data_IF_788121526522
#
_entry.id   IF_788121526522
#
_cell.length_a   1.000
_cell.length_b   1.000
_cell.length_c   1.000
_cell.angle_alpha   90.00
_cell.angle_beta   90.00
_cell.angle_gamma   90.00
#
_symmetry.space_group_name_H-M   'P 1'
#
loop_
_entity.id
_entity.type
_entity.pdbx_description
1 polymer ?
#
# COMPACT_ATOMS: atom_id res chain seq x y z
N UNK A 1 30.59 15.29 -46.36
CA UNK A 1 29.40 14.76 -45.99
C UNK A 1 29.60 13.65 -44.87
N UNK A 2 30.01 13.78 -43.83
CA UNK A 2 30.83 12.73 -42.64
C UNK A 2 29.63 11.57 -42.85
N UNK A 3 29.74 10.51 -43.01
CA UNK A 3 29.10 9.08 -42.94
C UNK A 3 29.03 8.93 -41.61
N UNK A 4 28.30 9.33 -40.66
CA UNK A 4 27.69 8.83 -39.69
C UNK A 4 27.45 7.80 -39.26
N UNK A 5 27.42 6.13 -38.52
CA UNK A 5 27.48 5.32 -38.62
C UNK A 5 25.66 5.72 -38.12
N UNK A 6 24.74 5.18 -38.70
CA UNK A 6 23.30 4.41 -38.44
C UNK A 6 22.96 3.57 -37.96
N UNK A 7 22.19 2.78 -37.32
CA UNK A 7 21.69 1.37 -36.84
C UNK A 7 20.41 1.25 -37.34
N UNK A 8 20.09 0.00 -37.63
CA UNK A 8 18.70 -0.45 -37.34
C UNK A 8 18.33 -1.01 -36.16
N UNK A 9 16.84 -1.17 -35.80
CA UNK A 9 16.81 -1.52 -34.51
C UNK A 9 17.25 -2.92 -34.14
N UNK A 10 17.34 -3.62 -35.49
CA UNK A 10 17.92 -5.11 -34.44
C UNK A 10 19.78 -4.93 -34.63
N UNK A 11 20.57 -3.90 -35.31
CA UNK A 11 21.66 -3.91 -34.91
C UNK A 11 22.07 -3.10 -33.96
N UNK A 12 20.94 -1.93 -33.45
CA UNK A 12 20.90 -1.63 -32.10
C UNK A 12 20.81 -2.75 -31.06
N UNK A 13 19.87 -3.50 -31.06
CA UNK A 13 19.18 -4.30 -30.11
C UNK A 13 20.21 -5.30 -29.92
N UNK A 14 21.38 -5.97 -30.79
CA UNK A 14 22.43 -6.43 -30.47
C UNK A 14 23.68 -5.96 -29.97
N UNK A 15 23.98 -4.46 -30.02
CA UNK A 15 24.99 -4.22 -28.92
C UNK A 15 24.66 -3.26 -27.97
N UNK A 16 23.34 -3.13 -27.99
CA UNK A 16 22.53 -2.82 -26.78
C UNK A 16 22.75 -4.14 -25.34
N UNK A 17 22.06 -5.08 -26.15
CA UNK A 17 21.98 -5.87 -25.30
C UNK A 17 20.47 -6.12 -24.94
N UNK A 18 19.73 -5.20 -25.17
CA UNK A 18 17.86 -5.23 -25.38
C UNK A 18 17.56 -6.12 -26.25
N UNK A 19 16.56 -6.21 -26.22
CA UNK A 19 15.38 -7.21 -27.27
C UNK A 19 15.29 -5.58 -28.09
N UNK A 20 14.39 -6.00 -29.10
CA UNK A 20 13.83 -5.02 -30.08
C UNK A 20 12.33 -4.81 -29.10
N UNK A 21 11.56 -5.53 -28.76
CA UNK A 21 10.04 -5.15 -27.85
C UNK A 21 10.71 -4.46 -27.19
N UNK A 22 12.31 -3.97 -26.48
CA UNK A 22 12.32 -2.98 -25.13
C UNK A 22 12.63 -1.67 -26.16
N UNK A 23 13.08 -2.17 -27.20
CA UNK A 23 13.60 -0.70 -27.95
C UNK A 23 12.40 0.14 -28.52
N UNK A 24 11.54 -0.33 -29.01
CA UNK A 24 10.10 -0.18 -29.79
C UNK A 24 9.61 0.41 -28.51
N UNK A 25 9.00 -0.17 -27.36
CA UNK A 25 8.76 0.09 -26.03
C UNK A 25 9.28 1.69 -25.75
N UNK A 26 10.60 1.61 -25.44
CA UNK A 26 10.96 2.70 -25.22
C UNK A 26 10.78 4.25 -26.62
N UNK A 27 10.91 3.93 -28.00
CA UNK A 27 10.16 4.63 -28.53
C UNK A 27 8.95 4.88 -28.15
N UNK A 28 8.27 4.34 -28.01
CA UNK A 28 6.58 5.09 -27.38
C UNK A 28 6.44 5.16 -26.71
N UNK A 29 7.36 5.50 -25.39
CA UNK A 29 7.61 6.46 -24.29
C UNK A 29 8.20 7.37 -24.58
N UNK A 30 8.65 8.08 -25.68
CA UNK A 30 9.68 9.15 -26.15
C UNK A 30 11.05 9.25 -25.69
N UNK A 31 11.48 7.86 -24.59
CA UNK A 31 12.37 7.86 -24.33
C UNK A 31 13.90 7.98 -25.14
N UNK A 32 13.63 6.97 -26.33
CA UNK A 32 14.53 6.78 -27.27
C UNK A 32 13.94 6.95 -28.74
N UNK A 33 13.44 8.12 -29.70
CA UNK A 33 12.76 8.08 -30.71
C UNK A 33 13.32 8.82 -31.86
N UNK A 34 13.42 7.25 -32.76
CA UNK A 34 14.72 7.27 -33.93
C UNK A 34 13.52 8.17 -35.11
N UNK A 35 14.47 8.45 -36.24
CA UNK A 35 14.31 8.62 -36.65
C UNK A 35 13.84 7.47 -37.97
N UNK A 36 12.59 7.93 -38.70
CA UNK A 36 12.05 7.27 -39.80
C UNK A 36 12.68 7.64 -41.46
N UNK A 37 12.68 6.25 -41.62
CA UNK A 37 12.95 6.35 -43.44
C UNK A 37 11.42 6.39 -43.92
N UNK A 38 11.72 6.79 -45.51
CA UNK A 38 10.55 7.00 -46.26
C UNK A 38 9.57 5.72 -46.18
N UNK A 39 10.21 4.90 -45.99
CA UNK A 39 9.52 3.45 -45.94
C UNK A 39 9.38 2.94 -44.51
N UNK A 40 9.52 3.69 -43.43
CA UNK A 40 8.51 3.74 -42.36
C UNK A 40 9.81 2.92 -41.50
N UNK A 41 11.24 2.69 -41.91
CA UNK A 41 11.93 1.88 -40.78
C UNK A 41 12.70 2.45 -40.24
N UNK A 42 12.97 2.26 -38.95
CA UNK A 42 13.67 3.13 -37.46
C UNK A 42 14.68 3.11 -37.54
N UNK A 43 15.48 4.66 -37.56
CA UNK A 43 16.78 4.37 -38.06
C UNK A 43 17.25 5.45 -36.97
N UNK A 44 18.50 4.79 -36.17
CA UNK A 44 18.84 5.46 -34.96
C UNK A 44 20.60 5.68 -35.01
N UNK A 45 20.71 7.27 -35.30
CA UNK A 45 21.95 7.96 -35.20
C UNK A 45 22.76 7.71 -34.10
N UNK A 46 23.86 8.52 -34.11
CA UNK A 46 25.05 8.84 -32.58
C UNK A 46 24.47 9.19 -31.55
N UNK A 47 23.44 10.33 -31.47
CA UNK A 47 22.44 10.83 -30.52
C UNK A 47 21.42 10.31 -30.47
N UNK A 48 20.84 9.45 -30.79
CA UNK A 48 20.05 8.39 -30.42
C UNK A 48 20.73 7.24 -29.34
N UNK A 49 21.52 6.51 -29.86
CA UNK A 49 22.80 5.58 -29.40
C UNK A 49 22.97 6.39 -27.88
N UNK A 50 23.68 7.51 -27.69
CA UNK A 50 24.41 8.19 -26.55
C UNK A 50 22.92 8.76 -25.34
N UNK A 51 21.70 8.98 -25.73
CA UNK A 51 20.33 9.10 -25.60
C UNK A 51 20.37 7.51 -24.93
N UNK A 52 20.65 6.56 -25.82
CA UNK A 52 20.03 5.42 -25.19
C UNK A 52 20.79 4.50 -23.88
N UNK A 53 22.31 5.01 -23.90
CA UNK A 53 23.26 4.33 -23.61
C UNK A 53 23.17 5.66 -21.70
N UNK A 54 22.57 6.59 -21.73
CA UNK A 54 22.20 7.75 -20.74
C UNK A 54 21.08 6.92 -20.12
N UNK A 55 20.20 6.28 -20.25
CA UNK A 55 19.00 5.63 -20.11
C UNK A 55 19.07 4.27 -19.66
N UNK A 56 19.85 3.74 -20.40
CA UNK A 56 20.29 2.59 -19.60
C UNK A 56 20.97 2.51 -18.82
N UNK A 57 21.86 3.64 -18.26
CA UNK A 57 22.82 4.33 -16.68
C UNK A 57 21.81 4.37 -15.70
N UNK A 58 21.15 5.13 -16.29
CA UNK A 58 19.65 5.94 -15.35
C UNK A 58 18.81 4.23 -15.10
N UNK A 59 18.64 3.39 -15.78
CA UNK A 59 17.94 2.41 -15.20
C UNK A 59 18.78 1.50 -14.53
N UNK A 60 19.94 1.01 -14.76
CA UNK A 60 21.07 0.68 -13.72
C UNK A 60 20.90 0.67 -12.20
N UNK A 61 20.25 2.51 -12.20
CA UNK A 61 20.60 3.04 -10.44
C UNK A 61 19.05 2.92 -10.07
N UNK A 62 18.22 2.08 -10.24
CA UNK A 62 16.58 1.81 -10.44
C UNK A 62 15.51 2.71 -10.54
N UNK A 63 16.26 3.93 -11.47
CA UNK A 63 15.12 5.12 -11.90
C UNK A 63 14.06 4.00 -12.41
N UNK A 64 13.02 4.75 -12.37
CA UNK A 64 11.37 4.54 -13.13
C UNK A 64 11.54 5.09 -14.84
N UNK A 65 11.06 4.20 -15.68
CA UNK A 65 11.17 4.85 -17.06
C UNK A 65 10.90 6.45 -17.26
N UNK A 66 9.45 6.95 -16.65
CA UNK A 66 9.39 8.00 -16.81
C UNK A 66 9.83 8.77 -15.99
N UNK A 67 10.74 8.40 -14.92
CA UNK A 67 11.78 9.61 -14.62
C UNK A 67 13.17 10.03 -15.35
N UNK A 68 13.22 8.94 -15.89
CA UNK A 68 14.18 9.28 -16.80
C UNK A 68 13.99 9.58 -18.06
N UNK A 69 12.95 9.61 -18.25
CA UNK A 69 12.50 10.74 -19.86
C UNK A 69 12.18 11.94 -19.37
N UNK A 70 11.81 12.30 -18.35
CA UNK A 70 11.63 13.54 -17.66
C UNK A 70 12.97 14.05 -17.81
N UNK A 71 14.38 13.71 -17.12
CA UNK A 71 15.62 13.82 -16.98
C UNK A 71 15.82 13.97 -18.08
N UNK A 72 16.15 12.71 -19.25
CA UNK A 72 16.28 13.28 -20.35
C UNK A 72 16.30 14.13 -21.74
N UNK A 73 14.77 14.14 -21.15
CA UNK A 73 14.00 15.82 -22.15
C UNK A 73 14.65 16.82 -21.64
N UNK A 74 15.05 17.00 -20.76
CA UNK A 74 15.63 18.02 -19.92
C UNK A 74 14.04 18.89 -19.35
N UNK A 75 13.02 18.39 -18.99
CA UNK A 75 11.64 18.64 -18.69
C UNK A 75 11.37 18.79 -17.22
N UNK A 76 12.38 18.03 -16.31
CA UNK A 76 11.97 18.09 -14.92
C UNK A 76 12.57 19.59 -14.46
N UNK A 77 12.18 20.13 -13.77
CA UNK A 77 12.34 21.66 -12.98
C UNK A 77 13.34 21.55 -12.36
N UNK A 78 13.70 20.75 -11.55
CA UNK A 78 14.77 20.25 -10.45
C UNK A 78 14.88 19.08 -10.56
N UNK A 79 16.08 18.58 -11.14
CA UNK A 79 16.24 16.80 -11.84
C UNK A 79 17.56 16.72 -10.50
N UNK A 80 18.11 17.65 -9.51
CA UNK A 80 18.34 17.20 -8.33
C UNK A 80 17.17 16.39 -7.14
N UNK A 81 16.21 16.92 -7.20
CA UNK A 81 15.40 16.79 -5.98
C UNK A 81 14.83 15.32 -6.13
N UNK A 82 14.64 15.15 -8.15
CA UNK A 82 14.38 13.63 -8.57
C UNK A 82 15.52 12.45 -8.28
N UNK A 83 16.85 13.14 -8.29
CA UNK A 83 17.80 12.15 -8.18
C UNK A 83 17.90 12.30 -6.16
N UNK A 84 17.72 13.33 -5.43
CA UNK A 84 17.50 13.04 -3.79
C UNK A 84 16.46 12.01 -3.66
N UNK A 85 15.68 12.16 -4.15
CA UNK A 85 14.25 11.37 -3.91
C UNK A 85 14.30 9.53 -4.04
N UNK A 86 15.22 9.44 -5.14
CA UNK A 86 15.94 8.29 -5.47
C UNK A 86 16.90 7.32 -4.60
N UNK A 87 17.33 8.85 -4.24
CA UNK A 87 18.60 8.33 -2.94
C UNK A 87 17.86 7.80 -1.54
N UNK A 88 16.63 8.64 -1.66
CA UNK A 88 15.91 8.13 -0.33
C UNK A 88 15.50 7.04 -0.13
N UNK A 89 14.74 6.73 -1.26
CA UNK A 89 14.26 5.36 -1.72
C UNK A 89 14.87 4.31 -1.20
N UNK A 90 16.48 4.03 -2.26
CA UNK A 90 17.53 3.19 -2.11
C UNK A 90 18.26 3.11 -0.71
N UNK A 91 18.20 4.60 0.38
CA UNK A 91 18.35 4.33 1.65
C UNK A 91 17.77 3.58 2.51
N UNK A 92 16.04 3.91 2.02
CA UNK A 92 15.14 3.21 2.92
C UNK A 92 14.82 1.71 2.38
N UNK A 93 15.08 1.21 0.95
CA UNK A 93 15.50 -0.45 0.86
C UNK A 93 16.84 -0.79 1.76
N UNK A 94 17.94 -0.26 1.62
CA UNK A 94 18.85 -0.99 2.72
C UNK A 94 19.03 -1.06 3.86
N UNK A 95 18.23 0.29 4.47
CA UNK A 95 17.97 -0.11 5.88
C UNK A 95 16.61 -1.14 5.87
N UNK A 96 15.81 -1.15 5.53
CA UNK A 96 15.18 -2.57 4.99
C UNK A 96 15.87 -3.95 5.49
N UNK A 97 16.51 -4.01 4.75
CA UNK A 97 17.18 -5.57 4.11
C UNK A 97 18.00 -5.51 5.30
N UNK A 98 18.75 -4.60 5.83
CA UNK A 98 20.05 -4.72 7.12
C UNK A 98 18.86 -4.75 8.01
N UNK A 99 18.20 -4.38 8.64
CA UNK A 99 16.65 -5.24 9.50
C UNK A 99 16.66 -6.21 9.49
N UNK A 100 15.91 -6.79 8.33
CA UNK A 100 15.67 -8.23 8.25
C UNK A 100 17.22 -9.00 8.05
N UNK A 101 18.16 -8.73 7.85
CA UNK A 101 19.38 -9.34 8.21
C UNK A 101 19.82 -9.49 9.77
N UNK A 102 19.98 -8.77 10.65
CA UNK A 102 19.92 -8.44 12.01
C UNK A 102 18.64 -9.47 12.61
N UNK A 103 17.44 -9.01 12.21
CA UNK A 103 16.44 -9.96 13.11
C UNK A 103 16.53 -11.58 12.46
N UNK A 104 17.06 -11.70 11.36
CA UNK A 104 17.13 -13.18 10.98
C UNK A 104 18.69 -14.02 11.98
N UNK A 105 20.03 -12.97 12.02
CA UNK A 105 21.05 -13.12 12.91
C UNK A 105 20.26 -13.11 14.50
N UNK A 106 19.85 -12.30 14.88
CA UNK A 106 19.29 -12.64 16.24
C UNK A 106 18.39 -13.71 16.54
N UNK A 107 17.20 -14.48 15.43
CA UNK A 107 16.57 -15.44 15.33
C UNK A 107 17.54 -17.08 15.71
N UNK A 108 18.60 -16.40 14.37
CA UNK A 108 19.73 -17.61 14.57
C UNK A 108 20.58 -18.08 16.00
N UNK A 109 20.24 -16.50 16.30
CA UNK A 109 21.32 -16.53 17.64
C UNK A 109 20.75 -17.19 18.95
N UNK A 110 19.02 -17.28 19.27
CA UNK A 110 18.54 -18.01 19.79
C UNK A 110 17.53 -18.94 19.21
N UNK A 111 17.75 -19.75 19.43
CA UNK A 111 16.63 -21.28 17.79
C UNK A 111 15.82 -22.02 19.38
N UNK A 112 15.03 -20.77 19.87
CA UNK A 112 13.62 -21.57 20.31
C UNK A 112 12.94 -21.63 19.42
N UNK A 113 12.28 -22.81 18.94
CA UNK A 113 11.10 -23.11 17.65
C UNK A 113 10.09 -22.20 17.71
N UNK A 114 9.35 -21.59 19.03
CA UNK A 114 8.51 -20.66 19.28
C UNK A 114 9.10 -18.96 18.38
N UNK A 115 9.96 -19.15 18.61
CA UNK A 115 10.75 -17.33 18.38
C UNK A 115 11.49 -17.84 16.85
N UNK A 116 11.32 -18.93 16.23
CA UNK A 116 12.00 -19.07 14.96
C UNK A 116 10.57 -18.58 13.97
N UNK A 117 10.07 -19.76 14.50
CA UNK A 117 8.45 -19.54 13.61
C UNK A 117 7.65 -18.08 13.55
N UNK A 118 7.90 -17.20 14.67
CA UNK A 118 7.72 -15.87 15.28
C UNK A 118 8.34 -15.20 13.57
N UNK A 119 9.75 -15.21 13.76
CA UNK A 119 10.50 -14.47 12.57
C UNK A 119 9.87 -14.70 10.88
N UNK A 120 10.06 -15.85 11.15
CA UNK A 120 9.28 -16.61 9.70
C UNK A 120 8.36 -15.83 9.46
N UNK A 121 7.04 -15.78 10.39
CA UNK A 121 5.81 -15.54 10.27
C UNK A 121 6.01 -13.79 9.62
N UNK A 122 6.86 -13.24 10.75
CA UNK A 122 7.13 -11.59 10.71
C UNK A 122 7.57 -11.37 9.09
N UNK A 123 8.48 -12.28 8.68
CA UNK A 123 9.44 -12.37 7.64
C UNK A 123 8.31 -12.29 6.19
N UNK A 124 7.66 -13.22 6.08
CA UNK A 124 6.50 -13.43 5.18
C UNK A 124 5.41 -12.43 5.10
N UNK A 125 5.16 -11.48 6.45
CA UNK A 125 4.20 -10.60 6.44
C UNK A 125 4.48 -9.59 5.68
N UNK A 126 5.81 -9.36 5.77
CA UNK A 126 7.24 -8.15 5.32
C UNK A 126 7.56 -8.43 4.01
N UNK A 127 7.61 -9.42 3.36
CA UNK A 127 7.64 -9.90 2.13
C UNK A 127 6.67 -10.06 1.12
N UNK A 128 5.11 -10.27 1.56
CA UNK A 128 4.12 -10.31 1.61
C UNK A 128 3.14 -9.36 1.47
N UNK A 129 3.31 -8.65 2.01
CA UNK A 129 2.40 -7.01 1.74
C UNK A 129 2.06 -7.17 0.33
N UNK A 130 0.92 -7.45 -0.11
CA UNK A 130 0.91 -7.34 -1.70
C UNK A 130 1.12 -6.00 -2.39
N UNK A 131 0.69 -4.62 -1.78
CA UNK A 131 1.00 -3.73 -1.80
C UNK A 131 2.06 -3.23 -1.96
N UNK A 132 3.18 -3.61 -1.27
CA UNK A 132 4.54 -2.94 -1.03
C UNK A 132 4.46 -1.91 0.19
N UNK A 133 5.83 -1.66 0.50
CA UNK A 133 5.78 0.04 1.27
C UNK A 133 6.52 1.01 0.49
N UNK A 134 6.06 1.17 -0.79
CA UNK A 134 6.83 2.36 -1.70
C UNK A 134 6.25 3.46 -1.68
N UNK A 135 6.85 4.77 -1.81
CA UNK A 135 5.71 6.26 -1.46
C UNK A 135 5.07 5.85 -2.32
N UNK A 136 4.58 5.66 -3.80
CA UNK A 136 3.47 5.22 -4.23
C UNK A 136 2.21 4.69 -3.45
N UNK A 137 2.79 3.79 -2.55
CA UNK A 137 1.35 3.40 -1.71
C UNK A 137 1.44 4.54 -0.40
N UNK A 138 1.92 4.68 -0.07
CA UNK A 138 1.88 6.02 0.62
C UNK A 138 0.99 7.51 0.87
N UNK A 139 1.57 7.70 -0.55
CA UNK A 139 0.56 8.21 -1.24
C UNK A 139 -0.89 8.00 -1.13
N UNK A 140 -1.24 6.82 -2.00
CA UNK A 140 -2.45 5.88 -1.73
C UNK A 140 -3.39 5.84 -0.30
N UNK A 141 -2.78 5.10 0.01
CA UNK A 141 -3.27 5.43 1.78
C UNK A 141 -3.32 6.47 2.37
N UNK A 142 -2.68 7.89 2.11
CA UNK A 142 -3.05 8.98 2.85
C UNK A 142 -4.45 9.92 1.42
N UNK A 143 -4.13 9.45 0.23
CA UNK A 143 -5.50 9.87 -0.78
C UNK A 143 -6.51 9.31 0.05
N UNK A 144 -6.80 7.90 0.25
CA UNK A 144 -7.71 6.82 0.59
C UNK A 144 -8.47 7.54 2.17
N UNK A 145 -7.36 7.48 2.82
CA UNK A 145 -7.88 8.03 4.56
C UNK A 145 -8.41 9.49 4.25
N UNK A 146 -7.72 10.49 3.23
CA UNK A 146 -8.41 12.10 3.45
C UNK A 146 -10.06 11.42 2.63
N UNK A 147 -10.28 10.96 1.87
CA UNK A 147 -11.45 10.87 0.84
C UNK A 147 -12.81 9.86 1.85
N UNK A 148 -12.08 9.42 2.61
CA UNK A 148 -12.84 8.45 3.65
C UNK A 148 -12.85 8.84 4.90
N UNK A 149 -12.56 10.01 5.54
CA UNK A 149 -12.53 10.33 6.80
C UNK A 149 -14.14 10.62 7.23
N UNK A 150 -14.99 11.12 6.98
CA UNK A 150 -16.20 11.16 7.25
C UNK A 150 -17.13 9.83 7.30
N UNK A 151 -16.60 9.09 5.86
CA UNK A 151 -17.11 7.67 6.33
C UNK A 151 -17.02 6.70 7.27
N UNK A 152 -15.83 6.72 7.31
CA UNK A 152 -15.08 5.87 8.46
C UNK A 152 -14.99 6.43 9.75
N UNK A 153 -14.43 7.71 10.09
CA UNK A 153 -14.50 8.15 11.45
C UNK A 153 -15.24 9.36 11.46
N UNK A 154 -16.38 9.76 11.11
CA UNK A 154 -17.26 10.79 10.95
C UNK A 154 -17.86 10.52 12.68
N UNK A 155 -18.04 9.06 13.03
CA UNK A 155 -18.79 8.81 14.20
C UNK A 155 -17.50 7.99 15.70
N UNK A 156 -16.26 9.12 14.66
CA UNK A 156 -15.02 8.05 16.10
C UNK A 156 -14.62 9.08 16.69
N UNK A 157 -14.62 9.38 18.22
CA UNK A 157 -14.02 10.44 18.84
C UNK A 157 -13.83 9.32 20.37
N UNK A 158 -12.85 10.40 20.74
CA UNK A 158 -12.46 9.48 21.73
C UNK A 158 -12.72 11.00 23.19
N UNK A 159 -13.03 10.55 24.33
CA UNK A 159 -13.18 11.47 25.72
C UNK A 159 -11.63 12.01 26.05
N UNK A 160 -11.46 12.96 26.48
CA UNK A 160 -10.89 13.86 27.08
C UNK A 160 -10.00 12.86 28.36
N UNK A 161 -8.90 12.69 28.19
CA UNK A 161 -7.80 11.91 29.10
C UNK A 161 -8.08 9.98 28.91
N UNK A 162 -8.39 9.61 28.01
CA UNK A 162 -8.80 8.23 27.33
C UNK A 162 -7.33 7.74 26.58
N UNK A 163 -6.86 7.02 26.89
CA UNK A 163 -5.86 6.53 26.39
C UNK A 163 -5.60 5.28 25.13
N UNK A 164 -5.68 5.90 23.98
CA UNK A 164 -6.08 5.09 22.48
C UNK A 164 -4.57 4.76 22.36
N UNK A 165 -4.82 3.27 21.99
CA UNK A 165 -3.96 2.28 20.97
C UNK A 165 -4.40 2.20 19.80
N UNK A 166 -3.33 2.83 18.48
CA UNK A 166 -3.56 2.58 16.97
C UNK A 166 -2.73 1.50 17.16
N UNK A 167 -3.00 0.11 16.46
CA UNK A 167 -2.00 -0.49 16.03
C UNK A 167 -2.20 -0.62 14.23
N UNK A 168 -0.88 -0.77 13.78
CA UNK A 168 -0.71 -0.96 12.63
C UNK A 168 -0.96 0.13 11.92
N UNK A 169 -0.49 1.45 12.61
CA UNK A 169 -0.68 3.14 12.30
C UNK A 169 0.06 3.02 10.47
N UNK A 170 0.88 2.61 10.29
CA UNK A 170 1.21 2.59 9.47
C UNK A 170 2.19 4.05 8.69
N UNK A 171 2.15 4.46 8.21
CA UNK A 171 2.27 5.90 7.76
C UNK A 171 1.44 7.27 8.29
N UNK A 172 0.62 6.95 9.09
CA UNK A 172 -0.14 8.03 10.48
C UNK A 172 -1.54 8.53 9.98
N UNK A 173 -1.49 7.77 8.24
CA UNK A 173 -3.08 8.29 8.01
C UNK A 173 -3.99 8.51 8.51
N UNK A 174 -4.76 7.74 9.59
CA UNK A 174 -5.82 7.32 10.40
C UNK A 174 -5.25 8.29 11.45
N UNK A 175 -4.02 8.00 11.82
CA UNK A 175 -3.72 8.83 13.42
C UNK A 175 -3.34 10.00 13.61
N UNK A 176 -3.52 11.04 12.58
CA UNK A 176 -3.79 12.58 11.79
C UNK A 176 -5.11 12.99 12.51
N UNK A 177 -5.73 12.13 11.66
CA UNK A 177 -7.46 12.06 11.47
C UNK A 177 -8.19 11.61 13.16
N UNK A 178 -7.42 11.06 13.79
CA UNK A 178 -8.56 10.51 14.81
C UNK A 178 -7.48 11.41 15.95
N UNK A 179 -6.31 11.61 16.27
CA UNK A 179 -5.78 12.74 17.13
C UNK A 179 -6.20 13.84 17.19
N UNK A 180 -6.63 14.81 15.73
CA UNK A 180 -6.94 15.71 15.44
C UNK A 180 -8.38 15.80 15.75
N UNK A 181 -9.23 14.86 15.80
CA UNK A 181 -10.30 15.11 16.36
C UNK A 181 -11.27 14.60 17.92
N UNK A 182 -9.58 14.25 18.57
CA UNK A 182 -9.43 13.98 19.91
C UNK A 182 -8.58 14.95 20.71
N UNK A 183 -8.35 15.97 20.82
CA UNK A 183 -7.22 16.39 21.23
C UNK A 183 -6.59 16.32 22.66
N UNK A 184 -7.65 16.13 23.35
CA UNK A 184 -7.61 15.68 24.95
C UNK A 184 -7.30 14.21 25.49
N UNK A 185 -7.48 13.63 24.06
CA UNK A 185 -6.84 12.05 24.41
C UNK A 185 -5.51 11.59 24.14
N UNK A 186 -5.03 11.03 24.59
CA UNK A 186 -3.42 10.29 24.70
C UNK A 186 -3.44 9.23 23.31
N UNK A 187 -2.21 9.47 22.49
CA UNK A 187 -2.46 8.53 21.41
C UNK A 187 -1.05 7.53 21.77
N UNK A 188 -1.00 6.57 21.86
CA UNK A 188 -0.09 5.25 21.45
C UNK A 188 -0.15 4.97 20.03
N UNK A 189 0.34 5.32 18.88
CA UNK A 189 0.71 5.06 17.58
C UNK A 189 1.36 3.88 17.27
N UNK A 190 1.58 2.68 17.02
CA UNK A 190 2.26 1.74 16.99
C UNK A 190 2.01 0.79 15.75
N UNK A 191 3.14 0.12 15.53
CA UNK A 191 3.60 -0.21 13.52
C UNK A 191 4.65 -0.71 13.60
N UNK A 192 4.75 -2.49 13.09
CA UNK A 192 6.10 -3.55 13.06
C UNK A 192 6.89 -2.67 12.29
N UNK A 193 6.94 -1.53 11.30
CA UNK A 193 7.75 -0.79 10.79
C UNK A 193 8.27 0.16 11.03
N UNK A 194 9.66 0.50 11.45
CA UNK A 194 10.07 1.76 12.06
C UNK A 194 9.99 3.23 11.09
N UNK A 195 10.23 2.77 9.61
CA UNK A 195 10.35 3.67 8.84
C UNK A 195 8.78 4.30 8.32
N UNK A 196 7.55 3.58 8.41
CA UNK A 196 6.54 3.71 8.14
C UNK A 196 5.99 4.55 9.71
N UNK A 197 6.48 4.36 10.47
CA UNK A 197 6.25 5.10 12.11
C UNK A 197 7.29 6.39 12.13
N UNK A 198 8.46 6.74 11.29
CA UNK A 198 9.39 8.10 11.54
C UNK A 198 8.65 8.55 10.33
N UNK A 199 7.65 8.00 9.13
CA UNK A 199 6.73 9.27 8.16
C UNK A 199 5.77 9.70 9.24
N UNK A 200 4.70 8.81 10.00
CA UNK A 200 3.75 9.00 10.79
C UNK A 200 4.57 10.37 11.85
N UNK A 201 5.07 9.89 12.40
CA UNK A 201 5.86 10.74 12.98
C UNK A 201 5.82 12.59 12.39
N UNK A 202 6.55 12.28 11.04
CA UNK A 202 6.65 13.94 10.56
C UNK A 202 5.32 14.15 10.35
N UNK A 203 3.89 13.26 9.86
CA UNK A 203 3.15 13.73 9.07
C UNK A 203 1.90 14.59 10.24
N UNK A 204 2.46 13.82 12.10
CA UNK A 204 2.17 13.91 13.34
C UNK A 204 2.38 15.68 13.44
N UNK A 205 3.42 15.24 13.37
CA UNK A 205 4.12 16.93 13.74
C UNK A 205 3.71 18.12 12.86
N UNK A 206 3.77 17.88 11.24
CA UNK A 206 3.53 19.00 10.38
C UNK A 206 1.97 19.12 10.61
N UNK A 207 1.08 18.60 11.17
CA UNK A 207 -0.29 18.20 12.08
C UNK A 207 -0.15 19.60 12.91
N UNK A 208 0.61 19.78 13.60
CA UNK A 208 0.86 20.58 14.93
C UNK A 208 0.02 19.48 15.67
N UNK A 209 -0.47 18.70 16.15
CA UNK A 209 -0.23 17.06 16.83
C UNK A 209 0.23 16.96 18.03
N UNK A 210 0.28 16.78 19.00
CA UNK A 210 1.56 16.93 20.48
C UNK A 210 0.74 15.94 21.55
N UNK A 211 -0.07 15.17 20.66
CA UNK A 211 -0.68 14.02 21.49
C UNK A 211 -0.71 12.52 21.17
N UNK A 212 0.09 12.44 20.57
CA UNK A 212 0.92 11.01 19.90
C UNK A 212 2.17 10.42 20.17
N UNK A 213 2.23 9.23 20.95
CA UNK A 213 3.78 8.73 21.09
C UNK A 213 3.41 7.49 20.04
N UNK A 214 4.78 6.87 19.80
CA UNK A 214 4.93 6.69 18.71
C UNK A 214 5.99 5.01 19.00
N UNK A 215 5.57 3.76 18.50
CA UNK A 215 6.03 2.41 19.12
C UNK A 215 6.43 1.46 18.25
N UNK A 216 7.37 1.14 18.37
CA UNK A 216 7.98 -0.43 16.78
C UNK A 216 7.56 -1.17 18.25
N UNK A 217 6.09 -2.41 17.38
CA UNK A 217 5.59 -3.15 18.01
C UNK A 217 4.85 -4.19 17.09
N UNK A 218 5.59 -5.04 17.32
CA UNK A 218 4.35 -6.40 16.47
C UNK A 218 3.38 -7.30 17.51
N UNK A 219 2.15 -6.90 16.77
CA UNK A 219 1.12 -7.65 17.49
C UNK A 219 0.76 -9.07 18.12
N UNK A 220 1.95 -9.46 17.39
CA UNK A 220 2.01 -10.71 17.89
C UNK A 220 3.17 -10.91 18.72
N UNK A 221 3.62 -10.35 19.51
CA UNK A 221 4.47 -10.06 20.66
C UNK A 221 3.78 -9.30 22.08
N UNK A 222 2.53 -8.83 21.59
CA UNK A 222 1.25 -8.05 22.52
C UNK A 222 0.98 -9.29 23.70
N UNK A 223 0.74 -8.73 25.35
CA UNK A 223 1.21 -7.67 25.68
C UNK A 223 2.78 -7.40 25.84
N UNK A 224 3.45 -6.66 26.19
CA UNK A 224 4.87 -6.63 26.90
C UNK A 224 4.66 -6.24 28.33
N UNK A 225 5.47 -7.56 28.87
CA UNK A 225 5.78 -7.36 30.12
C UNK A 225 6.58 -6.03 30.88
N UNK A 226 5.26 -5.08 31.17
CA UNK A 226 5.57 -3.60 31.78
C UNK A 226 6.06 -3.32 29.85
N UNK A 227 6.40 -1.01 30.24
CA UNK A 227 6.39 -0.51 29.13
C UNK A 227 4.91 0.10 29.21
N UNK A 228 4.97 0.79 27.50
CA UNK A 228 4.02 1.72 27.50
C UNK A 228 2.61 1.04 26.79
N UNK A 229 2.63 -0.86 26.13
CA UNK A 229 2.13 -1.38 26.00
C UNK A 229 2.06 -2.39 27.15
N UNK A 230 2.06 -2.28 28.35
CA UNK A 230 1.46 -3.34 29.53
C UNK A 230 -0.20 -3.66 29.16
N UNK A 231 -0.70 -4.38 29.61
CA UNK A 231 -2.27 -5.15 30.43
C UNK A 231 -2.75 -4.27 30.59
N UNK A 232 -4.12 -4.00 30.49
CA UNK A 232 -5.02 -3.45 30.52
C UNK A 232 -4.88 -1.91 30.87
N UNK A 233 -4.06 -1.53 29.85
CA UNK A 233 -3.76 -0.18 30.45
C UNK A 233 -4.25 0.91 28.96
N UNK A 234 -5.24 0.50 28.28
CA UNK A 234 -5.92 1.53 27.07
C UNK A 234 -7.34 1.37 27.79
N UNK A 235 -7.68 2.33 27.31
CA UNK A 235 -9.32 2.82 27.40
C UNK A 235 -9.73 1.91 25.86
N UNK A 236 -9.11 2.40 24.79
CA UNK A 236 -9.80 1.59 23.49
C UNK A 236 -8.55 1.29 22.32
N UNK A 237 -9.00 0.56 21.92
CA UNK A 237 -7.58 -0.19 20.85
C UNK A 237 -8.76 0.35 19.35
N UNK A 238 -7.84 0.93 18.41
CA UNK A 238 -8.34 1.14 17.15
C UNK A 238 -7.73 0.07 16.25
N UNK A 239 -8.07 -0.13 15.10
CA UNK A 239 -7.44 -1.03 14.24
C UNK A 239 -8.22 -0.75 12.52
N UNK A 240 -7.57 -0.67 11.90
CA UNK A 240 -7.46 0.20 10.89
C UNK A 240 -6.80 -0.64 9.35
N UNK A 241 -7.74 -1.17 8.58
CA UNK A 241 -6.82 -1.80 7.26
C UNK A 241 -5.51 -2.99 7.69
N UNK A 242 -5.51 -3.58 9.12
CA UNK A 242 -4.35 -4.19 9.55
C UNK A 242 -4.68 -5.80 9.60
N UNK A 243 -5.78 -6.18 10.16
CA UNK A 243 -6.82 -7.57 10.25
C UNK A 243 -6.16 -8.20 8.64
N UNK A 244 -7.24 -7.57 7.75
CA UNK A 244 -6.74 -8.63 6.19
C UNK A 244 -5.22 -8.82 5.76
N UNK A 245 -4.34 -8.56 6.27
CA UNK A 245 -2.71 -8.63 5.81
C UNK A 245 -2.45 -9.44 7.39
N UNK A 246 -3.02 -9.58 8.24
CA UNK A 246 -2.71 -10.83 9.38
C UNK A 246 -2.62 -12.43 9.01
N UNK A 247 -2.03 -13.35 9.11
CA UNK A 247 -2.12 -14.93 9.04
C UNK A 247 -3.16 -15.34 10.26
N UNK A 248 -3.09 -14.53 11.43
CA UNK A 248 -4.07 -14.93 12.24
C UNK A 248 -4.61 -13.99 12.83
N UNK A 249 -5.93 -13.01 12.46
CA UNK A 249 -6.36 -12.36 12.77
C UNK A 249 -7.39 -12.36 14.30
N UNK A 250 -7.62 -13.50 14.38
CA UNK A 250 -8.47 -13.90 16.07
C UNK A 250 -7.10 -13.78 16.78
N UNK A 251 -6.36 -14.59 16.87
CA UNK A 251 -4.94 -14.38 17.91
C UNK A 251 -4.96 -13.02 17.76
N UNK A 252 -4.66 -12.23 17.27
CA UNK A 252 -4.05 -10.53 17.53
C UNK A 252 -5.47 -9.92 18.09
N UNK A 253 -6.59 -9.76 17.79
CA UNK A 253 -7.53 -9.47 18.55
C UNK A 253 -7.85 -10.21 20.12
N UNK A 254 -7.29 -11.20 20.33
CA UNK A 254 -7.28 -11.77 21.55
C UNK A 254 -5.71 -11.09 22.50
N UNK A 255 -4.95 -10.93 21.59
CA UNK A 255 -3.87 -10.17 22.59
C UNK A 255 -4.22 -8.77 22.47
N UNK A 256 -4.83 -8.48 21.80
CA UNK A 256 -5.16 -6.89 21.66
C UNK A 256 -6.44 -6.69 22.77
N UNK A 257 -7.33 -7.36 22.82
CA UNK A 257 -8.07 -7.66 23.94
C UNK A 257 -7.23 -7.49 25.78
N UNK A 258 -6.55 -7.94 25.66
CA UNK A 258 -5.45 -8.28 26.72
C UNK A 258 -5.07 -6.59 27.17
N UNK A 259 -4.45 -5.41 26.43
CA UNK A 259 -4.04 -4.27 26.76
C UNK A 259 -5.58 -2.92 27.10
N UNK A 260 -6.80 -3.36 26.60
CA UNK A 260 -7.20 -2.93 26.79
C UNK A 260 -8.52 -2.83 28.34
N UNK A 261 -7.86 -2.21 29.25
CA UNK A 261 -9.45 -2.08 30.81
C UNK A 261 -10.26 -3.15 30.76
N UNK A 262 -10.60 -3.60 31.47
CA UNK A 262 -12.16 -3.83 31.63
C UNK A 262 -13.39 -2.59 31.42
N UNK A 263 -13.98 -3.09 30.98
CA UNK A 263 -15.11 -2.21 30.19
C UNK A 263 -14.50 -1.01 29.22
N UNK A 264 -13.23 -1.28 28.77
CA UNK A 264 -12.98 -0.40 27.42
C UNK A 264 -13.62 -1.12 26.44
N UNK A 265 -13.02 -0.44 25.16
CA UNK A 265 -13.64 -0.73 23.81
C UNK A 265 -12.52 -1.01 22.22
N UNK A 266 -12.91 -1.50 21.83
CA UNK A 266 -12.04 -1.67 20.48
C UNK A 266 -13.13 -1.57 18.91
N UNK A 267 -12.70 -1.06 18.40
CA UNK A 267 -12.86 -0.08 16.98
C UNK A 267 -12.03 -0.99 15.96
N UNK A 268 -12.86 -2.16 15.16
CA UNK A 268 -12.00 -2.56 13.79
C UNK A 268 -12.57 -1.88 12.85
N UNK A 269 -11.93 -1.82 11.59
CA UNK A 269 -12.13 -1.15 10.90
C UNK A 269 -11.78 -1.89 9.42
N UNK A 270 -12.52 -2.94 7.91
CA UNK A 270 -11.31 -3.44 7.36
C UNK A 270 -12.50 -3.38 6.07
N UNK A 271 -11.95 -3.46 5.01
CA UNK A 271 -12.93 -3.69 3.55
C UNK A 271 -13.20 -4.80 3.02
N UNK A 272 -13.48 -4.96 2.23
CA UNK A 272 -14.34 -6.46 1.81
C UNK A 272 -14.25 -6.41 0.33
N UNK A 273 -12.89 -6.85 -0.50
CA UNK A 273 -13.11 -6.21 -1.90
C UNK A 273 -13.72 -7.45 -2.41
N UNK A 274 -14.76 -8.46 -2.17
CA UNK A 274 -15.68 -8.77 -2.68
C UNK A 274 -16.79 -8.13 -2.99
N UNK A 275 -17.18 -7.11 -2.14
CA UNK A 275 -18.64 -6.09 -1.65
C UNK A 275 -18.47 -5.26 -3.17
N UNK A 276 -17.21 -5.15 -4.47
CA UNK A 276 -17.50 -4.39 -5.56
C UNK A 276 -18.71 -4.54 -6.32
N UNK A 277 -19.66 -3.57 -6.59
CA UNK A 277 -20.34 -3.15 -7.35
C UNK A 277 -19.79 -2.21 -8.41
N UNK A 278 -20.16 -2.51 -9.57
CA UNK A 278 -19.74 -1.35 -10.60
C UNK A 278 -20.78 -1.45 -11.73
N UNK A 279 -20.93 -0.28 -12.52
CA UNK A 279 -21.64 -0.01 -13.67
C UNK A 279 -20.17 0.74 -14.93
N UNK A 280 -20.09 0.46 -16.14
CA UNK A 280 -21.13 -0.83 -16.84
C UNK A 280 -19.94 -2.06 -16.37
N UNK A 281 -21.07 -3.37 -16.05
CA UNK A 281 -20.65 -4.68 -15.72
C UNK A 281 -19.47 -4.97 -16.83
N UNK A 282 -18.26 -5.27 -16.40
CA UNK A 282 -17.26 -5.87 -17.06
C UNK A 282 -16.66 -6.79 -16.50
N UNK A 283 -16.40 -8.07 -17.16
CA UNK A 283 -15.66 -9.73 -16.35
C UNK A 283 -14.51 -9.71 -16.08
N UNK A 284 -13.67 -8.81 -17.21
CA UNK A 284 -11.94 -8.81 -17.54
C UNK A 284 -11.82 -7.79 -15.80
N UNK A 285 -12.65 -6.63 -15.68
CA UNK A 285 -12.40 -6.12 -14.15
C UNK A 285 -13.04 -6.79 -13.02
N UNK A 286 -13.53 -8.03 -13.02
CA UNK A 286 -14.01 -8.67 -11.55
C UNK A 286 -12.86 -9.50 -11.83
N UNK A 287 -12.29 -10.53 -13.19
CA UNK A 287 -10.99 -10.94 -12.64
C UNK A 287 -9.79 -10.36 -12.15
N UNK A 288 -9.54 -9.41 -12.77
CA UNK A 288 -8.74 -8.32 -11.72
C UNK A 288 -8.99 -8.10 -10.54
N UNK A 289 -10.18 -8.28 -9.86
CA UNK A 289 -10.09 -7.61 -8.56
C UNK A 289 -10.16 -9.26 -7.87
N UNK A 290 -10.69 -10.41 -8.56
CA UNK A 290 -10.24 -11.65 -8.11
C UNK A 290 -8.55 -12.19 -7.99
N UNK A 291 -8.33 -11.74 -8.55
CA UNK A 291 -6.23 -11.68 -8.69
C UNK A 291 -6.03 -10.90 -7.37
N UNK A 292 -6.31 -9.77 -6.71
CA UNK A 292 -6.16 -9.03 -5.29
C UNK A 292 -6.44 -10.11 -4.85
N UNK A 293 -7.69 -10.85 -4.30
CA UNK A 293 -8.34 -11.65 -3.25
C UNK A 293 -7.24 -12.90 -3.26
N UNK A 294 -6.98 -13.68 -4.15
CA UNK A 294 -6.41 -14.44 -4.64
C UNK A 294 -4.92 -14.39 -3.89
N UNK A 295 -4.37 -13.60 -4.44
CA UNK A 295 -2.60 -13.07 -4.35
C UNK A 295 -3.10 -12.50 -2.39
N UNK A 296 -3.65 -11.89 -2.58
CA UNK A 296 -3.62 -11.82 -0.48
C UNK A 296 -3.79 -13.06 0.31
N UNK A 297 -4.42 -13.70 -0.23
CA UNK A 297 -4.95 -14.94 0.54
C UNK A 297 -3.84 -16.01 0.39
N UNK A 298 -2.79 -16.01 -0.75
CA UNK A 298 -1.33 -16.56 -0.72
C UNK A 298 -0.47 -16.29 -0.33
N UNK A 299 -0.67 -14.65 0.25
CA UNK A 299 0.05 -14.27 0.92
C UNK A 299 -0.05 -14.82 2.65
N UNK A 300 -1.13 -14.84 3.31
CA UNK A 300 -1.70 -15.66 4.42
C UNK A 300 -2.80 -14.62 4.88
N UNK A 301 -3.13 -13.46 4.22
CA UNK A 301 -4.29 -12.02 4.40
C UNK A 301 -5.74 -13.12 3.96
N UNK A 302 -6.30 -11.90 3.75
CA UNK A 302 -7.89 -11.80 3.94
C UNK A 302 -8.72 -10.65 3.32
N UNK A 303 -8.13 -10.88 1.74
CA UNK A 303 -9.15 -9.62 1.37
C UNK A 303 -10.61 -9.30 1.49
N UNK A 304 -11.30 -9.93 1.90
CA UNK A 304 -12.88 -10.55 2.07
C UNK A 304 -12.88 -10.18 3.91
N UNK A 305 -12.15 -10.33 5.08
CA UNK A 305 -11.98 -9.88 6.18
C UNK A 305 -13.26 -9.27 6.85
N UNK A 306 -13.37 -7.96 6.22
CA UNK A 306 -14.54 -7.24 6.77
C UNK A 306 -15.70 -7.39 6.66
N UNK A 307 -16.39 -8.85 6.47
CA UNK A 307 -17.65 -9.10 6.55
C UNK A 307 -17.53 -10.37 7.74
N UNK A 308 -16.48 -10.57 7.98
CA UNK A 308 -16.00 -11.52 9.18
C UNK A 308 -15.86 -10.65 10.66
N UNK A 309 -15.76 -9.45 10.63
CA UNK A 309 -15.30 -8.98 12.14
C UNK A 309 -16.15 -9.32 13.00
N UNK A 310 -17.51 -9.72 12.89
CA UNK A 310 -18.52 -10.29 13.95
C UNK A 310 -17.99 -11.37 14.38
N UNK A 311 -18.20 -12.34 13.52
CA UNK A 311 -17.20 -13.66 14.40
C UNK A 311 -15.88 -13.73 14.89
N UNK A 312 -15.12 -13.23 14.06
CA UNK A 312 -13.62 -12.73 14.36
C UNK A 312 -13.34 -12.03 16.59
N UNK A 313 -14.45 -11.22 16.11
CA UNK A 313 -14.00 -10.11 17.43
C UNK A 313 -15.08 -11.17 18.46
N UNK A 314 -16.23 -11.88 18.55
CA UNK A 314 -16.89 -12.97 19.23
C UNK A 314 -16.02 -13.57 19.78
N UNK A 315 -15.34 -14.70 19.06
CA UNK A 315 -14.22 -15.84 19.02
C UNK A 315 -12.92 -15.71 19.91
N UNK A 316 -12.24 -13.47 19.67
CA UNK A 316 -11.73 -13.44 20.09
C UNK A 316 -12.53 -13.10 22.13
N UNK A 317 -13.29 -13.61 22.21
CA UNK A 317 -13.68 -13.09 23.68
C UNK A 317 -14.54 -11.63 23.88
N UNK A 318 -14.57 -10.38 22.51
CA UNK A 318 -14.99 -9.15 22.94
C UNK A 318 -16.46 -9.19 23.24
N UNK A 319 -16.60 -8.72 23.52
CA UNK A 319 -18.57 -8.49 24.06
C UNK A 319 -19.41 -7.51 23.38
N UNK A 320 -20.58 -7.38 23.11
CA UNK A 320 -21.61 -6.14 22.99
C UNK A 320 -20.96 -5.78 20.65
N UNK A 321 -20.62 -7.19 20.45
CA UNK A 321 -20.13 -6.32 18.86
C UNK A 321 -21.25 -5.93 18.03
N UNK A 322 -21.07 -4.79 17.37
CA UNK A 322 -22.09 -4.33 16.44
C UNK A 322 -21.14 -3.57 15.28
N UNK A 323 -21.51 -4.96 14.33
CA UNK A 323 -20.79 -4.42 12.72
C UNK A 323 -21.98 -3.22 11.87
N UNK A 324 -21.12 -2.51 11.67
CA UNK A 324 -21.67 -1.27 10.70
C UNK A 324 -21.12 -1.18 9.29
N UNK A 325 -21.94 -1.49 7.94
CA UNK A 325 -21.63 -1.66 6.39
C UNK A 325 -21.33 0.30 6.47
N UNK A 326 -19.86 0.81 6.36
CA UNK A 326 -19.89 2.04 5.67
C UNK A 326 -19.40 1.48 4.19
N UNK A 327 -20.47 2.22 3.06
CA UNK A 327 -20.52 1.81 2.15
C UNK A 327 -20.03 3.27 0.96
N UNK A 328 -19.24 2.99 0.02
CA UNK A 328 -18.85 3.96 -0.46
C UNK A 328 -19.66 4.11 -2.18
N UNK A 329 -20.42 4.99 -2.51
CA UNK A 329 -21.56 4.69 -3.41
C UNK A 329 -20.92 5.97 -4.57
N UNK A 330 -20.49 5.81 -5.67
CA UNK A 330 -19.90 6.74 -6.45
C UNK A 330 -20.83 6.82 -7.98
N UNK A 331 -20.97 7.60 -8.26
CA UNK A 331 -21.56 7.84 -9.68
C UNK A 331 -21.32 9.51 -10.29
N UNK A 332 -21.87 10.22 -11.23
CA UNK A 332 -21.41 11.16 -12.03
C UNK A 332 -21.68 12.26 -11.11
N UNK A 333 -22.26 12.28 -10.02
CA UNK A 333 -22.79 13.51 -9.07
C UNK A 333 -21.59 13.58 -8.17
N UNK A 334 -20.61 13.06 -8.37
CA UNK A 334 -19.71 12.87 -7.00
C UNK A 334 -18.26 12.86 -7.61
N UNK A 335 -17.88 13.76 -8.48
CA UNK A 335 -16.30 13.54 -9.86
C UNK A 335 -15.27 13.57 -8.66
N UNK A 336 -15.26 14.50 -7.61
CA UNK A 336 -14.30 14.02 -6.40
C UNK A 336 -13.68 13.00 -6.04
N UNK A 337 -14.78 12.16 -5.86
CA UNK A 337 -14.84 10.81 -5.18
C UNK A 337 -14.67 9.68 -6.03
N UNK A 338 -14.77 10.04 -7.78
CA UNK A 338 -14.48 9.21 -8.52
C UNK A 338 -13.38 9.35 -8.69
N UNK A 339 -12.66 10.37 -8.77
CA UNK A 339 -11.10 10.52 -8.81
C UNK A 339 -10.16 10.17 -7.65
N UNK A 340 -10.84 10.75 -6.24
CA UNK A 340 -10.05 10.25 -5.55
C UNK A 340 -9.95 8.69 -4.68
N UNK A 341 -11.01 7.88 -5.06
CA UNK A 341 -11.13 6.85 -4.77
C UNK A 341 -11.44 6.24 -5.37
N UNK A 342 -11.72 5.91 -6.63
CA UNK A 342 -11.82 4.93 -7.72
C UNK A 342 -11.27 5.52 -8.63
N UNK A 343 -10.67 6.21 -8.85
CA UNK A 343 -9.13 6.00 -9.61
C UNK A 343 -7.99 6.19 -9.10
N UNK A 344 -7.61 7.01 -8.12
CA UNK A 344 -6.68 7.25 -7.44
C UNK A 344 -6.26 6.30 -6.34
N UNK A 345 -7.46 5.36 -5.19
CA UNK A 345 -7.04 4.94 -4.63
C UNK A 345 -7.42 2.82 -5.29
N UNK A 346 -9.00 2.62 -5.82
CA UNK A 346 -8.97 1.17 -5.30
C UNK A 346 -8.27 0.99 -7.04
N UNK A 347 -8.84 1.43 -7.86
CA UNK A 347 -8.20 1.49 -9.68
C UNK A 347 -7.11 1.30 -9.38
N UNK A 348 -5.69 1.90 -8.75
CA UNK A 348 -4.50 2.20 -8.44
C UNK A 348 -4.06 1.17 -7.71
N UNK A 349 -4.91 0.39 -6.44
CA UNK A 349 -4.52 -1.08 -5.93
C UNK A 349 -4.43 -1.84 -6.86
N UNK A 350 -5.57 -2.46 -7.78
CA UNK A 350 -5.47 -3.15 -8.55
C UNK A 350 -4.50 -3.39 -9.58
N UNK A 351 -3.89 -1.92 -10.06
CA UNK A 351 -3.28 -1.75 -10.95
C UNK A 351 -1.80 -2.09 -10.64
N UNK A 352 -1.43 -2.15 -9.11
CA UNK A 352 -0.71 -2.51 -8.59
C UNK A 352 -0.01 -3.98 -8.67
N UNK A 353 -1.29 -4.84 -8.58
CA UNK A 353 -0.91 -5.95 -8.54
C UNK A 353 -0.34 -7.02 -9.78
N UNK A 354 -0.38 -5.93 -11.06
CA UNK A 354 -0.32 -6.61 -12.73
C UNK A 354 0.74 -7.72 -12.57
N UNK A 355 1.84 -7.18 -12.00
CA UNK A 355 2.97 -8.18 -12.20
C UNK A 355 2.73 -9.66 -11.97
N UNK A 356 2.48 -9.67 -9.89
CA UNK A 356 2.46 -10.57 -9.45
C UNK A 356 1.40 -11.56 -9.72
N UNK A 357 0.01 -10.71 -10.62
CA UNK A 357 -0.69 -11.91 -11.14
C UNK A 357 -0.48 -12.45 -12.06
N UNK A 358 0.15 -12.20 -13.15
CA UNK A 358 0.40 -12.55 -14.05
C UNK A 358 1.63 -13.77 -14.30
N UNK A 359 2.50 -13.45 -13.36
CA UNK A 359 3.75 -14.40 -13.13
C UNK A 359 3.02 -15.30 -11.95
N UNK A 360 1.95 -15.48 -11.37
CA UNK A 360 1.30 -16.28 -10.63
C UNK A 360 0.08 -17.23 -11.45
N UNK A 361 0.23 -17.03 -12.36
CA UNK A 361 -0.66 -17.72 -13.91
C UNK A 361 -2.32 -17.52 -13.66
N UNK A 362 -2.77 -16.58 -12.75
CA UNK A 362 -3.72 -16.16 -12.26
C UNK A 362 -4.59 -15.67 -13.15
N UNK A 363 -4.05 -14.80 -14.47
CA UNK A 363 -5.08 -14.01 -15.42
C UNK A 363 -3.79 -13.97 -16.60
N UNK A 364 -3.51 -13.71 -17.98
CA UNK A 364 -2.84 -12.78 -18.72
C UNK A 364 -2.82 -10.92 -19.09
N UNK A 365 -2.07 -11.39 -19.44
CA UNK A 365 -1.44 -9.49 -19.47
C UNK A 365 -2.98 -8.34 -20.24
N UNK A 366 -3.21 -9.33 -21.27
CA UNK A 366 -4.70 -8.34 -22.21
C UNK A 366 -5.53 -8.54 -21.49
N UNK A 367 -6.48 -9.40 -20.92
CA UNK A 367 -7.43 -9.62 -19.67
C UNK A 367 -7.21 -8.57 -18.46
N UNK A 368 -5.86 -8.79 -17.91
CA UNK A 368 -5.66 -8.02 -16.84
C UNK A 368 -5.71 -5.74 -17.24
N UNK A 369 -5.32 -5.77 -18.57
CA UNK A 369 -5.37 -4.82 -18.92
C UNK A 369 -6.44 -3.84 -19.27
N UNK A 370 -7.06 -4.90 -19.93
CA UNK A 370 -8.49 -5.03 -20.10
C UNK A 370 -9.64 -4.64 -18.79
N UNK A 371 -9.07 -5.30 -17.59
CA UNK A 371 -10.04 -5.03 -16.36
C UNK A 371 -9.87 -3.34 -15.82
N UNK A 372 -8.37 -3.19 -15.77
CA UNK A 372 -7.81 -2.07 -15.24
C UNK A 372 -8.55 -0.80 -15.88
N UNK A 373 -8.95 -0.49 -17.34
CA UNK A 373 -9.47 -0.19 -18.56
C UNK A 373 -11.08 0.17 -18.03
N UNK A 374 -11.79 -0.84 -17.75
CA UNK A 374 -13.01 -1.35 -17.44
C UNK A 374 -13.02 -0.63 -16.08
N UNK A 375 -12.52 -0.64 -14.56
CA UNK A 375 -12.07 -0.31 -13.73
C UNK A 375 -12.15 1.11 -13.71
N UNK A 376 -11.33 2.14 -14.51
CA UNK A 376 -11.64 3.24 -14.94
C UNK A 376 -12.75 4.34 -15.14
N UNK A 377 -12.91 3.13 -16.74
CA UNK A 377 -14.40 3.10 -16.49
C UNK A 377 -15.64 3.85 -16.05
N UNK A 378 -15.46 2.50 -14.97
CA UNK A 378 -16.63 3.01 -13.92
C UNK A 378 -16.83 4.51 -13.24
N UNK A 379 -15.66 5.03 -13.28
CA UNK A 379 -15.42 6.38 -13.00
C UNK A 379 -15.66 7.25 -13.57
N UNK A 380 -16.46 7.34 -14.89
CA UNK A 380 -16.39 8.18 -15.82
C UNK A 380 -18.38 8.80 -15.59
N UNK A 381 -18.66 10.03 -16.23
CA UNK A 381 -19.93 10.72 -15.99
C UNK A 381 -21.30 9.84 -15.50
N UNK A 382 -21.34 8.42 -16.33
CA UNK A 382 -22.11 7.83 -16.15
C UNK A 382 -22.12 6.34 -16.07
N UNK A 383 -20.51 6.33 -15.53
CA UNK A 383 -20.42 5.37 -14.69
C UNK A 383 -20.87 5.26 -12.97
N UNK A 384 -21.00 4.30 -12.43
CA UNK A 384 -21.11 3.62 -11.28
C UNK A 384 -20.39 2.25 -10.49
N UNK A 385 -19.79 3.34 -9.15
CA UNK A 385 -18.85 2.70 -8.31
C UNK A 385 -19.20 2.57 -6.75
N UNK A 386 -19.23 1.13 -6.45
CA UNK A 386 -20.02 0.77 -4.80
C UNK A 386 -18.68 0.16 -4.20
N UNK A 387 -17.98 0.19 -3.03
CA UNK A 387 -17.78 -0.60 -2.09
C UNK A 387 -17.94 -0.56 -0.60
N UNK A 388 -17.49 -1.79 0.17
CA UNK A 388 -18.14 -1.77 1.54
C UNK A 388 -16.78 -2.16 2.36
N UNK A 389 -16.44 -0.87 3.07
CA UNK A 389 -15.85 -1.31 4.29
C UNK A 389 -16.97 -1.81 5.63
N UNK A 390 -16.20 -2.01 6.43
CA UNK A 390 -16.93 -2.80 7.95
C UNK A 390 -16.34 -1.99 8.82
N UNK A 391 -17.24 -1.41 10.04
CA UNK A 391 -16.99 -1.13 11.01
C UNK A 391 -17.21 -1.81 12.37
N UNK A 392 -16.62 -2.31 13.17
CA UNK A 392 -17.51 -3.04 14.22
C UNK A 392 -16.49 -2.03 15.28
N UNK A 393 -17.61 -2.07 16.35
CA UNK A 393 -17.53 -1.72 17.59
C UNK A 393 -17.28 -2.80 18.73
N UNK A 394 -16.62 -3.15 19.54
CA UNK A 394 -16.90 -4.25 20.76
C UNK A 394 -16.57 -3.42 21.92
N UNK A 395 -16.64 -4.56 23.14
CA UNK A 395 -15.91 -4.14 24.27
C UNK A 395 -15.55 -4.86 25.12
N UNK A 396 -14.37 -4.84 26.09
CA UNK A 396 -14.04 -6.06 26.99
C UNK A 396 -14.82 -6.03 27.90
N UNK A 397 -15.50 -7.33 28.49
CA UNK A 397 -16.26 -7.55 29.83
C UNK A 397 -15.54 -7.45 30.57
N UNK A 398 -15.99 -7.20 32.23
CA UNK A 398 -15.09 -7.03 33.06
C UNK A 398 -14.84 -8.50 33.69
#
# INVERSE_FOLDING_TARGET
>A
MSDEPVWTVGELAVASGLSVRVLRHWDALGLVSPERTPSGHRRYGPAHVTRLYRALALRRTGLGLRQIGALLAHEDPDPAATLRAHLDEVDEDLRRRTQLRDRLAEALASPEPDQLMRVIETMTMFEQYVHGYRSDESIRLTDQADALVELLHGDTRFRPGERVLEIGCGVGAQTVTLAGRSPDADFVAADVAPDSLAQAARRVSAAGLANVEFVVADVFGLPESGGVLAEASFDHVFVCFLLEHLPSPGEALRRLRRLVRPGGTITAIEGDHGSTYFHPEDEPARAAIACQVTLQRHAGGDALIGRRLYPLLDEAGWSGVVVTPRTVYVDGSRPDLADSFVRRTFTAMIAGIREPAIAAGLIDAETFDAGIAALRRTAEPDGVFCYTFFKAVAHRSE
#
